data_IF_443010921131
#
_entry.id   IF_443010921131
#
_cell.length_a   1.000
_cell.length_b   1.000
_cell.length_c   1.000
_cell.angle_alpha   90.00
_cell.angle_beta   90.00
_cell.angle_gamma   90.00
#
_symmetry.space_group_name_H-M   'P 1'
#
loop_
_entity.id
_entity.type
_entity.pdbx_description
1 polymer ?
#
# COMPACT_ATOMS: atom_id res chain seq x y z
N UNK A 1 -4.62 -33.08 34.10
CA UNK A 1 -3.63 -32.71 33.28
C UNK A 1 -4.20 -31.96 32.91
N UNK A 2 -3.51 -30.53 33.70
CA UNK A 2 -3.93 -29.17 33.04
C UNK A 2 -2.61 -28.83 32.31
N UNK A 3 -3.02 -28.78 30.56
CA UNK A 3 -2.07 -27.95 29.33
C UNK A 3 -1.67 -26.96 29.80
N UNK A 4 -0.52 -26.87 30.75
CA UNK A 4 0.39 -26.00 30.13
C UNK A 4 0.71 -25.47 29.11
N UNK A 5 -0.21 -24.21 28.33
CA UNK A 5 0.00 -23.82 27.18
C UNK A 5 1.75 -23.21 27.72
N UNK A 6 2.65 -23.53 27.00
CA UNK A 6 3.54 -23.00 27.24
C UNK A 6 3.93 -21.42 27.20
N UNK A 7 3.99 -20.63 28.66
CA UNK A 7 3.89 -19.48 28.49
C UNK A 7 4.96 -19.07 26.91
N UNK A 8 4.17 -17.74 26.22
CA UNK A 8 4.52 -17.40 25.16
C UNK A 8 6.00 -16.28 25.77
N UNK A 9 7.11 -16.84 25.34
CA UNK A 9 8.05 -15.61 25.64
C UNK A 9 8.15 -14.37 25.39
N UNK A 10 7.38 -13.38 25.82
CA UNK A 10 7.53 -12.03 25.97
C UNK A 10 8.52 -11.63 24.81
N UNK A 11 9.51 -11.47 24.83
CA UNK A 11 10.85 -11.48 24.01
C UNK A 11 11.04 -11.79 22.98
N UNK A 12 10.11 -13.10 22.54
CA UNK A 12 10.55 -13.82 21.37
C UNK A 12 8.88 -13.47 20.23
N UNK A 13 8.30 -13.08 21.23
CA UNK A 13 6.99 -12.55 20.83
C UNK A 13 7.21 -11.14 20.52
N UNK A 14 7.95 -10.55 20.86
CA UNK A 14 8.16 -8.60 20.55
C UNK A 14 9.14 -8.62 19.15
N UNK A 15 10.24 -9.81 19.28
CA UNK A 15 11.26 -10.11 18.51
C UNK A 15 10.01 -10.32 17.25
N UNK A 16 9.30 -11.10 16.86
CA UNK A 16 9.20 -12.06 15.96
C UNK A 16 7.70 -10.38 15.47
N UNK A 17 6.92 -9.45 16.10
CA UNK A 17 6.44 -8.56 15.81
C UNK A 17 7.53 -7.48 15.38
N UNK A 18 8.44 -7.54 15.58
CA UNK A 18 9.59 -6.52 15.41
C UNK A 18 9.93 -7.04 13.48
N UNK A 19 10.33 -7.98 13.36
CA UNK A 19 10.07 -8.81 12.28
C UNK A 19 9.21 -8.97 11.34
N UNK A 20 8.02 -8.99 11.65
CA UNK A 20 6.86 -9.35 10.95
C UNK A 20 6.49 -7.61 10.25
N UNK A 21 6.90 -6.69 11.65
CA UNK A 21 6.47 -5.25 11.24
C UNK A 21 7.61 -4.62 9.96
N UNK A 22 8.66 -5.12 10.18
CA UNK A 22 9.87 -4.78 8.92
C UNK A 22 9.49 -5.27 7.59
N UNK A 23 9.25 -6.42 7.40
CA UNK A 23 8.56 -7.34 6.83
C UNK A 23 7.63 -6.67 5.76
N UNK A 24 6.55 -6.08 6.15
CA UNK A 24 5.27 -5.76 5.71
C UNK A 24 5.75 -3.90 5.10
N UNK A 25 6.30 -3.17 6.23
CA UNK A 25 6.77 -2.32 5.63
C UNK A 25 7.99 -2.62 3.85
N UNK A 26 8.65 -3.42 4.24
CA UNK A 26 10.08 -3.46 3.08
C UNK A 26 8.63 -3.91 1.83
N UNK A 27 7.96 -4.80 1.96
CA UNK A 27 6.46 -5.28 1.17
C UNK A 27 6.25 -4.14 0.08
N UNK A 28 5.59 -2.84 1.71
CA UNK A 28 5.24 -1.94 0.92
C UNK A 28 6.12 -1.09 -0.10
N UNK A 29 7.12 -1.29 0.38
CA UNK A 29 8.17 -0.09 -1.15
C UNK A 29 8.27 -1.16 -2.40
N UNK A 30 8.33 -2.27 -1.98
CA UNK A 30 8.86 -3.89 -3.45
C UNK A 30 6.92 -2.92 -4.11
N UNK A 31 6.16 -3.13 -3.62
CA UNK A 31 4.50 -3.00 -4.33
C UNK A 31 4.89 -1.76 -5.06
N UNK A 32 5.21 -0.42 -4.58
CA UNK A 32 5.35 0.84 -4.90
C UNK A 32 6.65 0.76 -5.89
N UNK A 33 7.45 0.14 -5.88
CA UNK A 33 8.03 0.28 -6.94
C UNK A 33 7.92 -0.75 -8.29
N UNK A 34 6.91 -1.51 -7.98
CA UNK A 34 6.29 -3.06 -8.94
C UNK A 34 5.35 -1.80 -9.42
N UNK A 35 4.44 -1.25 -8.95
CA UNK A 35 3.59 -0.37 -9.75
C UNK A 35 3.93 0.89 -10.27
N UNK A 36 5.14 1.63 -10.06
CA UNK A 36 6.13 2.70 -10.68
C UNK A 36 6.38 1.57 -11.97
N UNK A 37 6.92 0.60 -11.88
CA UNK A 37 7.05 -0.37 -13.27
C UNK A 37 6.23 -0.80 -14.42
N UNK A 38 5.06 -0.95 -13.55
CA UNK A 38 4.01 -0.85 -14.02
C UNK A 38 3.43 0.17 -15.17
N UNK A 39 3.46 1.44 -14.65
CA UNK A 39 2.85 2.77 -14.94
C UNK A 39 4.02 2.99 -16.24
N UNK A 40 5.07 2.58 -15.95
CA UNK A 40 6.18 3.32 -16.55
C UNK A 40 6.14 2.16 -18.55
N UNK A 41 5.71 1.00 -18.15
CA UNK A 41 5.26 0.46 -19.17
C UNK A 41 3.95 0.71 -19.71
N UNK A 42 3.38 1.25 -19.05
CA UNK A 42 1.87 1.42 -19.49
C UNK A 42 1.77 3.12 -20.57
N UNK A 43 2.64 3.72 -19.99
CA UNK A 43 3.16 4.90 -20.75
C UNK A 43 3.75 4.58 -21.93
N UNK A 44 4.31 3.80 -22.06
CA UNK A 44 5.08 3.40 -23.44
C UNK A 44 4.29 2.70 -24.30
N UNK A 45 3.53 1.97 -23.97
CA UNK A 45 2.45 1.27 -24.62
C UNK A 45 1.54 2.25 -25.30
N UNK A 46 1.34 3.66 -24.65
CA UNK A 46 0.56 4.24 -24.98
C UNK A 46 1.41 5.51 -26.29
N UNK A 47 2.12 5.64 -25.54
CA UNK A 47 2.98 6.49 -26.95
C UNK A 47 3.28 5.81 -28.39
N UNK A 48 3.10 4.51 -28.01
CA UNK A 48 3.17 3.60 -29.10
C UNK A 48 1.84 3.49 -30.48
N UNK A 49 0.90 3.06 -29.43
CA UNK A 49 -0.58 3.13 -29.42
C UNK A 49 -0.80 4.24 -30.14
N UNK A 50 -0.17 5.55 -29.49
CA UNK A 50 -1.52 6.51 -30.09
C UNK A 50 -1.21 7.26 -31.42
N UNK A 51 -0.18 6.72 -32.08
CA UNK A 51 0.33 7.09 -33.79
C UNK A 51 -0.21 5.66 -34.08
N UNK A 52 -0.10 4.62 -33.72
CA UNK A 52 -0.69 3.52 -34.52
C UNK A 52 -1.68 3.03 -34.71
N UNK A 53 -2.42 3.01 -33.47
CA UNK A 53 -3.48 2.37 -33.58
C UNK A 53 -4.51 2.85 -32.20
N UNK A 54 -5.09 4.43 -32.41
CA UNK A 54 -5.30 5.38 -31.58
C UNK A 54 -7.14 4.12 -31.04
N UNK A 55 -7.10 4.03 -31.69
CA UNK A 55 -8.78 3.18 -31.56
C UNK A 55 -8.60 1.87 -30.12
N UNK A 56 -7.43 2.15 -29.73
CA UNK A 56 -7.21 1.13 -29.12
C UNK A 56 -6.58 1.25 -27.57
N UNK A 57 -6.68 3.00 -27.72
CA UNK A 57 -5.48 3.38 -26.51
C UNK A 57 -6.47 3.28 -25.32
N UNK A 58 -8.12 3.30 -25.25
CA UNK A 58 -8.76 2.46 -24.37
C UNK A 58 -8.23 1.91 -23.49
N UNK A 59 -7.64 0.63 -23.62
CA UNK A 59 -6.99 -0.55 -23.22
C UNK A 59 -5.89 -0.51 -22.31
N UNK A 60 -5.40 0.88 -22.89
CA UNK A 60 -4.29 1.08 -22.04
C UNK A 60 -4.97 2.20 -20.46
N UNK A 61 -5.68 2.52 -20.71
CA UNK A 61 -6.13 3.15 -19.49
C UNK A 61 -7.31 2.27 -18.81
N UNK A 62 -7.91 1.30 -19.19
CA UNK A 62 -8.44 0.19 -18.84
C UNK A 62 -7.70 -0.78 -17.72
N UNK A 63 -6.21 -0.52 -18.77
CA UNK A 63 -5.33 -1.89 -17.87
C UNK A 63 -4.48 -0.57 -16.68
N UNK A 64 -4.17 0.42 -16.92
CA UNK A 64 -3.74 1.28 -15.72
C UNK A 64 -5.21 1.17 -14.53
N UNK A 65 -6.25 1.02 -14.99
CA UNK A 65 -6.91 1.74 -13.33
C UNK A 65 -6.92 0.28 -12.83
N UNK A 66 -7.12 -1.15 -13.83
CA UNK A 66 -7.17 -1.90 -13.17
C UNK A 66 -6.06 -2.38 -12.20
N UNK A 67 -4.56 -1.73 -12.86
CA UNK A 67 -3.77 -1.62 -12.00
C UNK A 67 -3.48 -1.58 -10.54
N UNK A 68 -3.89 0.02 -10.90
CA UNK A 68 -3.99 1.12 -10.17
C UNK A 68 -5.02 0.42 -8.65
N UNK A 69 -6.03 0.46 -9.02
CA UNK A 69 -7.16 -0.41 -8.07
C UNK A 69 -6.93 -1.61 -6.93
N UNK A 70 -6.25 -2.97 -8.24
CA UNK A 70 -5.42 -3.81 -7.66
C UNK A 70 -4.02 -3.00 -6.11
N UNK A 71 -3.63 -2.15 -6.77
CA UNK A 71 -2.42 -1.79 -6.18
C UNK A 71 -2.71 -1.28 -4.69
N UNK A 72 -4.26 -0.13 -4.90
CA UNK A 72 -4.52 0.61 -3.96
C UNK A 72 -5.24 -0.61 -2.59
N UNK A 73 -5.66 -1.89 -3.14
CA UNK A 73 -6.42 -2.44 -2.06
C UNK A 73 -5.00 -3.57 -1.82
N UNK A 74 -4.06 -3.50 -2.30
CA UNK A 74 -3.30 -4.05 -1.64
C UNK A 74 -2.42 -3.06 -0.49
N UNK A 75 -2.10 -2.27 -1.00
CA UNK A 75 -1.88 -1.49 -0.27
C UNK A 75 -2.46 -1.06 0.98
N UNK A 76 -3.63 -0.69 0.78
CA UNK A 76 -5.14 -0.74 2.12
C UNK A 76 -4.13 -1.82 3.15
N UNK A 77 -3.93 -3.11 2.49
CA UNK A 77 -4.23 -4.53 3.47
C UNK A 77 -2.80 -4.31 3.91
N UNK A 78 -2.38 -3.95 3.05
CA UNK A 78 -0.41 -4.16 3.84
C UNK A 78 -0.15 -2.85 4.82
N UNK A 79 -1.22 -1.82 5.00
CA UNK A 79 -1.61 -0.94 5.81
C UNK A 79 -2.32 -1.69 7.21
N UNK A 80 -3.03 -2.55 6.99
CA UNK A 80 -3.55 -3.08 8.27
C UNK A 80 -2.91 -4.26 8.96
N UNK A 81 -2.07 -4.78 8.21
CA UNK A 81 -1.12 -5.47 8.84
C UNK A 81 0.27 -5.09 9.53
N UNK A 82 0.87 -4.11 9.05
CA UNK A 82 1.50 -3.12 9.98
C UNK A 82 0.83 -2.66 10.91
N UNK A 83 -0.17 -1.99 10.87
CA UNK A 83 -0.62 -1.81 12.17
C UNK A 83 -1.11 -2.34 13.41
N UNK A 84 -1.38 -3.62 12.29
CA UNK A 84 -1.75 -4.78 13.50
C UNK A 84 0.01 -5.15 14.26
N UNK A 85 0.81 -5.46 13.65
CA UNK A 85 2.25 -5.05 14.37
C UNK A 85 2.12 -4.30 15.47
N UNK A 86 2.33 -3.01 15.03
CA UNK A 86 2.44 -1.55 15.73
C UNK A 86 1.25 -2.14 17.27
N UNK A 87 -0.07 -2.13 16.62
CA UNK A 87 -0.69 -2.58 18.03
C UNK A 87 -0.16 -3.27 18.75
N UNK A 88 -0.14 -4.46 18.50
CA UNK A 88 0.51 -6.09 19.04
C UNK A 88 2.07 -5.96 19.85
N UNK A 89 3.05 -4.94 18.89
CA UNK A 89 3.95 -4.45 20.05
C UNK A 89 3.57 -3.58 20.97
N UNK A 90 2.77 -2.42 20.82
CA UNK A 90 2.65 -1.50 21.99
C UNK A 90 1.92 -2.55 23.14
N UNK A 91 1.11 -3.22 23.01
CA UNK A 91 0.72 -3.94 24.12
C UNK A 91 1.79 -5.28 24.60
N UNK A 92 2.99 -5.25 24.05
CA UNK A 92 4.02 -6.48 24.51
C UNK A 92 4.54 -5.22 25.11
N UNK A 93 4.46 -4.19 25.24
CA UNK A 93 5.53 -2.90 25.99
C UNK A 93 4.34 -2.19 26.70
N UNK A 94 3.10 -2.46 27.21
CA UNK A 94 2.06 -2.72 28.20
C UNK A 94 3.14 -3.15 29.93
N UNK A 95 3.42 -1.86 30.68
CA UNK A 95 4.46 -2.41 31.77
C UNK A 95 5.46 -1.59 31.60
N UNK A 96 6.32 -1.23 30.77
CA UNK A 96 7.28 -0.28 30.40
C UNK A 96 7.24 0.71 31.14
N UNK A 97 8.11 2.01 31.39
CA UNK A 97 7.94 3.21 32.27
C UNK A 97 7.49 3.79 30.47
N UNK A 98 6.54 4.80 30.83
CA UNK A 98 5.68 5.66 29.71
C UNK A 98 6.87 6.05 28.60
N UNK A 99 6.80 5.84 27.38
CA UNK A 99 7.69 6.35 26.38
C UNK A 99 9.49 5.95 26.64
N UNK A 100 9.11 4.42 27.36
CA UNK A 100 10.48 3.93 26.75
C UNK A 100 9.93 2.72 25.41
N UNK A 101 9.07 2.53 25.24
CA UNK A 101 8.74 1.53 24.17
C UNK A 101 8.77 1.87 22.57
N UNK A 102 9.76 1.42 21.79
CA UNK A 102 9.55 1.45 20.49
C UNK A 102 7.66 1.80 19.61
N UNK A 103 7.10 0.60 19.97
CA UNK A 103 5.86 0.49 19.06
C UNK A 103 4.93 1.97 20.07
N UNK A 104 5.04 1.94 21.05
CA UNK A 104 4.04 2.98 21.89
C UNK A 104 4.47 4.21 21.56
N UNK A 105 6.00 4.63 20.96
CA UNK A 105 6.05 6.30 20.44
C UNK A 105 5.56 6.31 19.21
N UNK A 106 5.89 5.19 17.81
CA UNK A 106 5.35 4.85 16.80
C UNK A 106 4.15 5.40 17.15
N UNK A 107 3.16 4.72 17.60
CA UNK A 107 1.56 4.52 17.33
C UNK A 107 1.35 6.48 17.82
N UNK A 108 1.92 6.91 19.20
CA UNK A 108 1.73 8.39 19.41
C UNK A 108 2.14 9.01 18.25
N UNK A 109 2.92 8.93 17.52
CA UNK A 109 3.63 9.86 16.05
C UNK A 109 2.14 9.53 15.00
N UNK A 110 1.45 8.23 14.84
CA UNK A 110 0.68 8.07 14.29
C UNK A 110 -0.59 9.21 14.50
N UNK A 111 -0.59 9.58 15.37
CA UNK A 111 -1.86 10.68 15.89
C UNK A 111 -2.08 11.95 15.51
N UNK A 112 -0.64 12.71 14.98
CA UNK A 112 -0.14 13.91 15.09
C UNK A 112 -0.22 14.34 13.53
N UNK A 113 0.83 13.54 12.57
CA UNK A 113 1.10 13.24 11.54
C UNK A 113 0.13 13.29 10.17
N UNK A 114 0.14 14.04 9.15
CA UNK A 114 -0.67 13.14 7.71
C UNK A 114 0.44 12.10 7.74
N UNK A 115 -0.04 11.24 7.67
CA UNK A 115 0.79 10.10 7.39
C UNK A 115 1.26 9.51 6.43
N UNK A 116 2.45 9.08 5.81
CA UNK A 116 2.46 9.23 4.36
C UNK A 116 1.61 8.54 3.64
N UNK A 117 0.95 7.37 4.24
CA UNK A 117 -0.28 6.21 3.89
C UNK A 117 -1.86 7.58 3.13
N UNK A 118 -1.73 8.58 4.08
CA UNK A 118 -2.60 9.57 3.06
C UNK A 118 -2.50 10.06 1.74
N UNK A 119 -1.11 10.18 1.97
CA UNK A 119 -0.66 10.79 0.65
C UNK A 119 -0.68 10.12 -0.36
N UNK A 120 -0.26 8.54 0.13
CA UNK A 120 -0.51 7.93 -1.32
C UNK A 120 -2.01 7.32 -1.60
N UNK A 121 -3.18 7.48 -0.48
CA UNK A 121 -4.29 7.22 -1.30
C UNK A 121 -4.77 8.49 -1.92
N UNK A 122 -4.61 9.79 -1.78
CA UNK A 122 -4.89 10.88 -2.79
C UNK A 122 -4.14 10.47 -4.03
N UNK A 123 -2.89 10.24 -4.12
CA UNK A 123 -2.17 10.21 -5.44
C UNK A 123 -2.90 8.76 -6.24
N UNK A 124 -2.86 8.23 -5.37
CA UNK A 124 -3.94 6.98 -6.04
C UNK A 124 -5.20 7.00 -6.40
N UNK A 125 -5.88 8.19 -5.44
CA UNK A 125 -7.54 8.26 -6.22
C UNK A 125 -7.29 9.57 -7.11
N UNK A 126 -6.19 10.56 -7.33
CA UNK A 126 -6.20 11.05 -8.46
C UNK A 126 -5.96 10.25 -9.44
N UNK A 127 -4.97 8.89 -9.25
CA UNK A 127 -4.77 8.53 -10.49
C UNK A 127 -5.71 8.04 -11.30
N UNK A 128 -6.36 6.77 -10.44
CA UNK A 128 -7.92 6.43 -10.58
C UNK A 128 -8.78 7.56 -11.82
N UNK A 129 -8.96 8.59 -10.98
CA UNK A 129 -9.75 9.52 -11.34
C UNK A 129 -9.80 9.99 -13.07
N UNK A 130 -7.93 10.31 -13.46
CA UNK A 130 -7.48 10.64 -14.34
C UNK A 130 -7.48 9.39 -15.48
N UNK A 131 -7.25 8.22 -14.69
CA UNK A 131 -7.46 6.78 -15.95
C UNK A 131 -8.36 7.01 -16.42
N UNK A 132 -9.70 7.01 -15.94
CA UNK A 132 -11.48 7.44 -15.82
C UNK A 132 -11.14 8.39 -16.73
N UNK A 133 -10.95 9.79 -16.66
CA UNK A 133 -10.91 10.75 -17.39
C UNK A 133 -10.12 10.36 -19.18
N UNK A 134 -9.29 9.49 -19.14
CA UNK A 134 -8.86 8.94 -20.32
C UNK A 134 -9.70 7.96 -21.15
N UNK A 135 -10.29 7.13 -20.32
CA UNK A 135 -11.24 6.05 -20.76
C UNK A 135 -12.05 6.77 -21.96
N UNK A 136 -12.61 7.76 -21.01
CA UNK A 136 -13.93 8.64 -21.78
C UNK A 136 -13.34 9.44 -22.97
N UNK A 137 -12.00 9.83 -22.73
CA UNK A 137 -11.61 10.41 -23.99
C UNK A 137 -10.97 9.90 -25.21
N UNK A 138 -10.45 8.72 -24.81
CA UNK A 138 -10.16 7.78 -25.66
C UNK A 138 -11.67 7.16 -26.57
N UNK A 139 -12.55 7.16 -25.59
CA UNK A 139 -13.55 6.21 -26.65
C UNK A 139 -14.42 7.43 -27.25
N UNK A 140 -14.29 8.68 -26.63
CA UNK A 140 -15.03 9.59 -27.54
C UNK A 140 -14.54 10.25 -28.64
N UNK A 141 -12.64 9.87 -28.66
CA UNK A 141 -12.29 10.09 -30.10
C UNK A 141 -12.34 9.27 -30.71
N UNK A 142 -12.85 7.69 -30.40
CA UNK A 142 -13.25 6.70 -31.40
C UNK A 142 -14.44 6.95 -32.30
N UNK A 143 -15.32 7.77 -31.79
CA UNK A 143 -16.79 7.72 -32.40
C UNK A 143 -17.13 9.68 -33.57
N UNK A 144 -15.43 9.99 -33.65
CA UNK A 144 -15.15 10.91 -34.27
C UNK A 144 -14.65 11.36 -35.50
#
# INVERSE_FOLDING_TARGET
>A
MTSEKPGLNLKDAYDEIGTNYRFFLTWRHGLLAGYLVIIAVLSVAFSWLYKEAPALLWIVFAAGFAVTLLFWVLEYRNRDLYRACQKSGKNCEDGLPAGSGLFSRLNELQDKCITHSYAIDLFLGFALVSLVVGIIWAICRKTL
#
